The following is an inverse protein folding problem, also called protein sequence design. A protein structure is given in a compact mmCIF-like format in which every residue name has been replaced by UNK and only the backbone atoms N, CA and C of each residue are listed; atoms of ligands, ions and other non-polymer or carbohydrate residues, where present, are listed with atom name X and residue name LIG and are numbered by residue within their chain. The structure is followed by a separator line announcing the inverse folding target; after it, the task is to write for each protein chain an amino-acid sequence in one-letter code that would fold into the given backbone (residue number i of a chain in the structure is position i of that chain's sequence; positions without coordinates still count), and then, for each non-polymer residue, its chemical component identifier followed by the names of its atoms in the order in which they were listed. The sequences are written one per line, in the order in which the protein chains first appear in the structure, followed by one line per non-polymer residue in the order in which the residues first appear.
data_IF_493352582638
#
_entry.id   IF_493352582638
#
_cell.length_a   1.000
_cell.length_b   1.000
_cell.length_c   1.000
_cell.angle_alpha   90.00
_cell.angle_beta   90.00
_cell.angle_gamma   90.00
#
_symmetry.space_group_name_H-M   'P 1'
#
loop_
_entity.id
_entity.type
_entity.pdbx_description
1 polymer ?
#
# COMPACT_ATOMS: atom_id res chain seq x y z
N UNK A 1 9.35 12.58 -23.74
CA UNK A 1 10.77 11.51 -23.38
C UNK A 1 9.74 10.27 -22.60
N UNK A 2 9.62 8.95 -22.73
CA UNK A 2 8.97 8.42 -22.13
C UNK A 2 9.24 7.97 -21.01
N UNK A 3 9.11 7.72 -19.72
CA UNK A 3 9.12 8.08 -18.46
C UNK A 3 9.48 6.46 -18.23
N UNK A 4 10.65 5.72 -18.29
CA UNK A 4 10.99 4.30 -18.03
C UNK A 4 10.69 4.39 -16.24
N UNK A 5 9.71 3.02 -16.34
CA UNK A 5 9.49 2.48 -14.86
C UNK A 5 10.38 0.94 -14.65
N UNK A 6 9.96 0.00 -15.81
CA UNK A 6 10.91 -1.20 -15.75
C UNK A 6 11.13 -1.29 -17.38
N UNK A 7 12.22 -2.25 -17.25
CA UNK A 7 12.52 -2.93 -18.60
C UNK A 7 11.50 -3.22 -19.85
N UNK A 8 10.17 -3.52 -19.36
CA UNK A 8 9.29 -3.88 -19.75
C UNK A 8 8.07 -2.79 -19.91
N UNK A 9 7.96 -1.57 -18.82
CA UNK A 9 7.22 -0.99 -18.62
C UNK A 9 7.64 0.64 -18.82
N UNK A 10 7.07 1.31 -20.11
CA UNK A 10 7.63 2.97 -20.29
C UNK A 10 6.31 3.41 -20.61
N UNK A 11 5.90 4.42 -19.80
CA UNK A 11 4.92 5.70 -19.81
C UNK A 11 5.07 6.34 -20.43
N UNK A 12 4.12 6.85 -21.36
CA UNK A 12 4.48 8.33 -22.10
C UNK A 12 4.31 9.54 -21.26
N UNK A 13 5.05 10.22 -21.61
CA UNK A 13 5.09 11.74 -20.73
C UNK A 13 3.98 12.19 -20.92
N UNK A 14 3.29 12.21 -21.83
CA UNK A 14 1.67 12.64 -22.26
C UNK A 14 1.00 12.17 -21.34
N UNK A 15 0.88 10.91 -20.36
CA UNK A 15 0.07 10.13 -19.76
C UNK A 15 -0.26 10.87 -18.15
N UNK A 16 1.06 11.96 -17.99
CA UNK A 16 1.40 11.85 -16.63
C UNK A 16 1.13 13.59 -16.92
N UNK A 17 0.31 14.60 -16.04
CA UNK A 17 -0.65 15.67 -15.61
C UNK A 17 0.48 16.32 -14.48
N UNK A 18 0.82 17.75 -14.43
CA UNK A 18 1.32 18.24 -13.83
C UNK A 18 0.72 19.66 -13.42
N UNK A 19 0.12 19.77 -12.15
CA UNK A 19 -0.48 21.20 -11.85
C UNK A 19 0.39 21.83 -10.82
N UNK A 20 0.55 23.31 -10.66
CA UNK A 20 0.95 23.39 -9.59
C UNK A 20 -0.36 24.09 -8.56
N UNK A 21 -0.26 23.74 -6.99
CA UNK A 21 -0.95 24.10 -6.12
C UNK A 21 0.07 25.32 -5.45
N UNK A 22 -0.91 25.57 -4.16
CA UNK A 22 0.09 26.06 -2.97
C UNK A 22 -0.05 25.10 -2.08
N UNK A 23 1.18 25.36 -1.38
CA UNK A 23 1.42 24.53 -0.39
C UNK A 23 1.22 24.90 0.77
N UNK A 24 0.32 23.83 0.71
CA UNK A 24 -0.50 23.58 2.47
C UNK A 24 0.88 23.54 3.76
N UNK A 25 0.75 24.46 4.81
CA UNK A 25 1.94 23.92 5.93
C UNK A 25 1.83 25.18 6.83
N UNK A 26 2.38 24.97 8.36
CA UNK A 26 2.61 26.07 9.06
C UNK A 26 3.96 26.95 8.88
N UNK A 27 3.47 27.86 7.69
CA UNK A 27 4.45 28.61 7.48
C UNK A 27 4.41 29.97 6.94
N UNK A 28 4.94 30.84 7.28
CA UNK A 28 4.89 32.63 7.19
C UNK A 28 4.49 33.28 5.69
N UNK A 29 4.82 34.10 5.63
CA UNK A 29 3.89 34.98 4.13
C UNK A 29 4.73 34.63 3.13
N UNK A 30 5.97 33.85 3.48
CA UNK A 30 6.83 33.40 2.28
C UNK A 30 6.24 32.13 1.35
N UNK A 31 5.20 30.93 2.36
CA UNK A 31 4.93 30.21 2.06
C UNK A 31 3.66 29.62 1.21
N UNK A 32 3.13 31.04 1.51
CA UNK A 32 1.66 31.38 0.88
C UNK A 32 1.98 32.19 -0.83
N UNK A 33 2.66 32.56 -0.76
CA UNK A 33 3.67 33.23 -2.34
C UNK A 33 4.09 32.37 -3.46
N UNK A 34 4.89 31.15 -2.84
CA UNK A 34 5.65 30.52 -3.81
C UNK A 34 4.53 29.16 -4.20
N UNK A 35 4.09 28.82 -5.42
CA UNK A 35 3.44 27.87 -5.64
C UNK A 35 4.45 26.78 -6.36
N UNK A 36 5.08 26.57 -5.19
CA UNK A 36 6.68 25.15 -5.51
C UNK A 36 5.71 24.10 -5.24
N UNK A 37 4.55 23.81 -4.92
CA UNK A 37 3.82 22.36 -4.69
C UNK A 37 3.38 21.56 -5.43
N UNK A 38 2.89 21.39 -6.46
CA UNK A 38 2.72 20.21 -7.38
C UNK A 38 1.73 19.06 -7.44
N UNK A 39 1.06 18.66 -8.09
CA UNK A 39 -0.08 17.59 -7.70
C UNK A 39 0.13 16.96 -9.52
N UNK A 40 0.58 15.49 -8.85
CA UNK A 40 0.49 14.82 -10.43
C UNK A 40 -0.56 14.06 -10.54
N UNK A 41 -1.22 13.90 -11.63
CA UNK A 41 -1.91 12.61 -12.24
C UNK A 41 -1.52 12.18 -12.90
N UNK A 42 -2.08 10.51 -13.19
CA UNK A 42 -1.79 9.66 -13.84
C UNK A 42 -3.05 8.66 -14.29
N UNK A 43 -3.32 8.90 -15.55
CA UNK A 43 -4.51 7.72 -15.29
C UNK A 43 -4.36 6.36 -15.80
N UNK A 44 -3.91 5.63 -14.41
CA UNK A 44 -3.72 4.20 -14.20
C UNK A 44 -4.51 3.23 -15.30
N UNK A 45 -5.52 3.37 -15.21
CA UNK A 45 -6.77 2.59 -15.79
C UNK A 45 -6.82 2.61 -17.37
N UNK A 46 -6.85 3.77 -17.61
CA UNK A 46 -6.94 4.31 -19.52
C UNK A 46 -5.34 4.04 -19.97
N UNK A 47 -4.55 4.09 -19.10
CA UNK A 47 -3.19 4.14 -19.56
C UNK A 47 -3.19 3.06 -20.54
N UNK A 48 -2.44 2.64 -21.59
CA UNK A 48 -1.62 1.58 -22.99
C UNK A 48 -0.68 1.33 -21.91
N UNK A 49 0.05 1.72 -21.53
CA UNK A 49 1.28 1.09 -20.73
C UNK A 49 1.32 -0.10 -19.64
N UNK A 50 0.26 -0.41 -19.47
CA UNK A 50 0.38 -1.55 -17.68
C UNK A 50 -0.74 -2.38 -18.50
N UNK A 51 -0.62 -3.45 -18.50
CA UNK A 51 -1.28 -4.92 -18.41
C UNK A 51 -2.67 -4.71 -17.36
N UNK A 52 -3.56 -5.50 -17.94
CA UNK A 52 -4.56 -5.78 -16.37
C UNK A 52 -4.16 -6.61 -15.29
N UNK A 53 -2.51 -7.31 -15.23
CA UNK A 53 -2.63 -7.86 -14.12
C UNK A 53 -1.58 -6.67 -13.11
N UNK A 54 -0.86 -6.00 -13.63
CA UNK A 54 -0.26 -4.75 -13.31
C UNK A 54 -1.27 -3.79 -12.53
N UNK A 55 -2.64 -2.94 -13.19
CA UNK A 55 -4.17 -2.34 -13.25
C UNK A 55 -3.91 -2.90 -11.89
N UNK A 56 -5.08 -3.78 -11.89
CA UNK A 56 -5.31 -4.77 -10.51
C UNK A 56 -4.48 -4.81 -9.48
N UNK A 57 -3.13 -4.84 -9.73
CA UNK A 57 -2.29 -4.94 -8.50
C UNK A 57 -1.84 -3.34 -7.91
N UNK A 58 -1.92 -2.85 -8.77
CA UNK A 58 -1.44 -1.17 -8.56
C UNK A 58 -3.21 -0.81 -8.13
N UNK A 59 -3.92 -1.02 -7.93
CA UNK A 59 -5.26 -0.36 -7.44
C UNK A 59 -4.91 -1.08 -6.07
N UNK A 60 -4.76 -1.96 -5.66
CA UNK A 60 -4.75 -2.57 -4.77
C UNK A 60 -4.04 -2.17 -3.99
N UNK A 61 -2.48 -1.55 -4.14
CA UNK A 61 -1.63 -1.24 -3.44
C UNK A 61 -1.15 0.35 -3.20
N UNK A 62 -2.06 1.28 -4.65
CA UNK A 62 -2.01 2.45 -4.51
C UNK A 62 -3.09 3.22 -3.37
N UNK A 63 -4.29 2.24 -3.06
CA UNK A 63 -5.08 2.77 -1.85
C UNK A 63 -5.43 4.04 -1.98
N UNK A 64 -5.37 4.88 -1.33
CA UNK A 64 -6.23 6.25 -1.29
C UNK A 64 -5.47 7.20 -2.33
N UNK A 65 -4.66 7.00 -2.67
CA UNK A 65 -3.73 7.73 -4.20
C UNK A 65 -4.71 7.52 -4.99
N UNK A 66 -5.83 6.30 -5.30
CA UNK A 66 -5.93 6.08 -6.29
C UNK A 66 -7.60 6.79 -6.44
N UNK A 67 -8.04 7.61 -7.48
CA UNK A 67 -9.38 8.17 -7.17
C UNK A 67 -10.62 7.07 -7.60
N UNK A 68 -11.31 7.27 -7.63
CA UNK A 68 -12.95 6.01 -8.04
C UNK A 68 -12.73 6.51 -9.88
N UNK A 69 -12.36 7.28 -10.62
CA UNK A 69 -11.44 7.33 -11.64
C UNK A 69 -10.64 6.13 -12.12
N UNK A 70 -9.75 5.49 -11.37
CA UNK A 70 -8.65 5.06 -11.54
C UNK A 70 -7.47 6.09 -12.20
N UNK A 71 -7.31 7.23 -11.57
CA UNK A 71 -5.98 7.89 -11.61
C UNK A 71 -5.44 8.02 -10.19
N UNK A 72 -4.51 8.22 -10.58
CA UNK A 72 -3.33 8.14 -9.10
C UNK A 72 -2.63 9.81 -9.21
N UNK A 73 -2.75 9.76 -8.15
CA UNK A 73 -2.57 11.63 -7.66
C UNK A 73 -1.84 11.37 -6.93
N UNK A 74 -0.34 12.36 -6.71
CA UNK A 74 0.68 12.35 -5.79
C UNK A 74 0.29 14.36 -6.16
N UNK A 75 0.68 14.56 -4.00
CA UNK A 75 1.30 16.23 -4.09
C UNK A 75 2.43 15.67 -3.83
N UNK A 76 3.23 16.78 -4.04
CA UNK A 76 4.52 17.08 -3.63
C UNK A 76 4.89 18.47 -3.77
N UNK A 77 5.38 18.78 -2.11
CA UNK A 77 5.40 20.08 -1.55
C UNK A 77 6.78 19.74 -0.57
N UNK A 78 7.50 18.82 -0.44
CA UNK A 78 8.39 18.65 0.23
C UNK A 78 9.90 19.79 -0.08
N UNK A 79 9.63 19.52 -1.38
CA UNK A 79 11.26 20.69 -1.42
C UNK A 79 10.79 22.06 -1.81
N UNK A 80 12.08 23.23 -2.01
CA UNK A 80 11.47 24.50 -2.11
C UNK A 80 11.26 24.60 -3.28
N UNK A 81 12.15 24.02 -4.68
CA UNK A 81 12.29 23.75 -5.93
C UNK A 81 11.07 23.07 -6.60
N UNK A 82 10.19 23.59 -7.10
CA UNK A 82 9.34 22.84 -8.24
C UNK A 82 9.67 22.00 -9.03
N UNK A 83 10.92 22.10 -9.78
CA UNK A 83 11.80 21.15 -10.34
C UNK A 83 11.66 19.86 -9.02
N UNK A 84 12.77 19.87 -7.83
CA UNK A 84 12.68 18.38 -7.13
C UNK A 84 11.55 17.88 -6.55
N UNK A 85 10.09 19.17 -6.69
CA UNK A 85 9.09 18.37 -6.28
C UNK A 85 8.55 17.72 -7.40
N UNK A 86 8.84 17.75 -8.85
CA UNK A 86 8.70 17.67 -10.19
C UNK A 86 9.11 15.76 -10.28
N UNK A 87 10.22 15.58 -9.62
CA UNK A 87 11.24 14.75 -9.46
C UNK A 87 10.88 13.83 -8.07
N UNK A 88 10.72 14.64 -7.39
CA UNK A 88 9.86 13.29 -6.19
C UNK A 88 8.38 12.83 -6.54
N UNK A 89 7.72 13.63 -7.21
CA UNK A 89 6.52 12.77 -7.56
C UNK A 89 6.42 12.03 -8.51
N UNK A 90 6.71 11.96 -9.75
CA UNK A 90 7.42 11.29 -10.62
C UNK A 90 8.15 9.99 -9.76
N UNK A 91 9.30 9.60 -9.33
CA UNK A 91 9.77 8.64 -8.58
C UNK A 91 9.03 7.89 -7.55
N UNK A 92 8.25 8.83 -7.10
CA UNK A 92 7.40 7.81 -5.73
C UNK A 92 6.05 7.09 -6.96
N UNK A 93 5.65 7.86 -8.40
CA UNK A 93 5.06 6.96 -9.30
C UNK A 93 5.37 5.72 -9.86
N UNK A 94 7.03 6.16 -10.04
CA UNK A 94 7.70 4.92 -11.04
C UNK A 94 7.72 3.77 -9.57
N UNK A 95 7.80 4.21 -8.58
CA UNK A 95 8.43 2.74 -7.49
C UNK A 95 6.95 2.73 -7.32
N UNK A 96 5.84 3.06 -7.45
CA UNK A 96 4.53 2.18 -7.07
C UNK A 96 4.10 1.33 -8.34
N UNK A 97 4.56 1.80 -9.51
CA UNK A 97 4.39 1.80 -10.50
C UNK A 97 5.33 -0.01 -10.40
N UNK A 98 6.51 -0.15 -10.53
CA UNK A 98 7.29 -1.11 -10.76
C UNK A 98 7.12 -1.86 -9.46
N UNK A 99 6.37 -1.42 -7.80
CA UNK A 99 6.34 -2.63 -6.73
C UNK A 99 4.82 -3.14 -7.45
N UNK A 100 3.98 -2.52 -8.45
CA UNK A 100 2.89 -3.40 -8.81
C UNK A 100 2.92 -4.41 -9.81
N UNK A 101 4.02 -4.16 -10.62
CA UNK A 101 4.78 -4.89 -11.13
C UNK A 101 5.42 -6.07 -11.31
N UNK A 102 6.04 -6.13 -10.26
CA UNK A 102 6.61 -7.22 -9.41
C UNK A 102 5.31 -8.45 -9.29
N UNK A 103 5.65 -9.60 -10.02
CA UNK A 103 4.40 -11.04 -9.73
C UNK A 103 4.85 -11.10 -8.32
N UNK A 104 3.32 -11.41 -8.05
CA UNK A 104 2.82 -11.66 -6.21
C UNK A 104 3.36 -13.45 -6.04
N UNK A 105 4.68 -13.72 -5.57
CA UNK A 105 4.06 -15.34 -5.73
C UNK A 105 2.73 -16.23 -4.92
N UNK A 106 2.51 -16.62 -5.20
CA UNK A 106 1.24 -17.51 -4.64
C UNK A 106 1.63 -18.10 -2.96
N UNK A 107 0.77 -17.83 -2.34
CA UNK A 107 1.36 -17.98 -1.08
C UNK A 107 0.55 -19.70 -0.75
N UNK A 108 1.63 -20.84 -1.26
CA UNK A 108 0.49 -21.92 -0.44
C UNK A 108 0.10 -22.29 0.42
N UNK A 109 -1.37 -22.78 0.44
CA UNK A 109 -1.63 -23.14 2.05
C UNK A 109 -0.74 -24.34 2.57
N UNK A 110 -0.08 -23.83 3.71
CA UNK A 110 0.23 -24.76 4.84
C UNK A 110 -0.48 -25.27 5.71
N UNK A 111 -0.31 -27.00 5.63
CA UNK A 111 -0.92 -27.73 6.76
C UNK A 111 -0.36 -27.04 8.33
N UNK A 112 -1.06 -26.74 9.32
CA UNK A 112 -0.63 -26.42 10.78
C UNK A 112 0.34 -27.97 10.79
N UNK A 113 1.79 -27.79 11.84
CA UNK A 113 2.31 -29.17 11.78
C UNK A 113 1.90 -29.54 12.87
N UNK A 114 1.92 -31.22 12.74
CA UNK A 114 1.75 -31.79 14.00
C UNK A 114 1.83 -31.52 15.51
N UNK A 115 2.78 -30.94 15.57
CA UNK A 115 3.13 -30.85 16.66
C UNK A 115 2.53 -29.34 17.09
N UNK A 116 1.46 -28.21 16.72
CA UNK A 116 0.31 -27.57 17.23
C UNK A 116 -0.58 -28.31 17.11
N UNK A 117 -1.38 -29.35 16.92
CA UNK A 117 -2.20 -30.00 16.76
C UNK A 117 -2.33 -31.06 18.35
N UNK A 118 -1.05 -31.88 18.61
CA UNK A 118 -0.48 -32.15 19.35
C UNK A 118 -0.54 -30.79 21.01
N UNK A 119 -0.15 -29.92 21.15
CA UNK A 119 0.05 -29.08 21.78
C UNK A 119 -1.38 -28.66 22.11
N UNK A 120 -2.14 -28.14 21.06
CA UNK A 120 -3.67 -27.84 21.49
C UNK A 120 -4.68 -28.93 22.78
N UNK A 121 -4.12 -30.14 21.84
CA UNK A 121 -4.88 -31.44 23.02
C UNK A 121 -4.89 -31.45 23.89
N UNK A 122 -2.90 -31.40 24.36
CA UNK A 122 -3.14 -31.51 25.94
C UNK A 122 -3.03 -30.00 26.81
N UNK A 123 -3.22 -28.88 25.94
CA UNK A 123 -4.24 -27.80 26.81
C UNK A 123 -5.31 -27.88 27.08
N UNK A 124 -6.04 -28.37 26.26
CA UNK A 124 -7.51 -29.26 26.34
C UNK A 124 -7.58 -30.22 27.44
N UNK A 125 -7.06 -31.22 27.65
CA UNK A 125 -7.26 -32.01 28.26
C UNK A 125 -7.10 -31.71 29.35
N UNK A 126 -5.59 -30.82 29.96
CA UNK A 126 -5.42 -30.25 31.38
C UNK A 126 -6.55 -29.33 31.51
N UNK A 127 -7.09 -28.94 30.42
CA UNK A 127 -8.11 -28.03 31.06
C UNK A 127 -9.18 -28.37 31.79
N UNK A 128 -9.44 -29.93 31.05
CA UNK A 128 -10.77 -31.21 31.61
C UNK A 128 -10.15 -31.43 32.53
N UNK A 129 -9.23 -31.65 32.88
CA UNK A 129 -8.80 -32.15 34.89
C UNK A 129 -8.83 -31.00 35.15
N UNK A 130 -8.05 -29.63 35.35
CA UNK A 130 -9.02 -28.91 36.54
C UNK A 130 -10.02 -29.09 36.48
N UNK A 131 -11.18 -29.11 35.29
CA UNK A 131 -12.32 -28.59 35.81
C UNK A 131 -12.90 -29.99 36.42
N UNK A 132 -12.30 -31.34 36.21
CA UNK A 132 -12.96 -31.96 37.38
C UNK A 132 -12.50 -31.87 38.74
N UNK A 133 -11.25 -32.23 39.00
CA UNK A 133 -11.15 -31.26 40.46
C UNK A 133 -11.83 -30.12 41.08
N UNK A 134 -12.22 -29.36 40.45
CA UNK A 134 -13.22 -28.58 40.80
C UNK A 134 -14.40 -28.90 41.13
N UNK A 135 -14.79 -29.80 40.34
CA UNK A 135 -16.32 -30.06 40.26
C UNK A 135 -16.15 -31.11 41.87
N UNK A 136 -15.10 -32.13 42.41
CA UNK A 136 -14.91 -33.21 43.35
C UNK A 136 -14.73 -31.95 44.82
N UNK A 137 -14.54 -30.84 44.66
CA UNK A 137 -13.98 -30.37 46.14
C UNK A 137 -15.28 -29.60 46.01
N UNK A 138 -16.12 -29.58 45.65
CA UNK A 138 -17.58 -28.78 45.69
C UNK A 138 -19.01 -30.27 46.19
N UNK A 139 -18.57 -31.29 46.19
CA UNK A 139 -19.25 -32.77 46.89
C UNK A 139 -18.82 -33.20 48.01
N UNK A 140 -17.26 -32.64 48.45
CA UNK A 140 -17.18 -32.66 50.02
C UNK A 140 -17.66 -31.42 51.15
N UNK A 141 -17.87 -30.46 50.85
CA UNK A 141 -18.85 -29.58 51.55
C UNK A 141 -20.45 -29.71 51.80
N UNK A 142 -21.02 -31.09 51.25
CA UNK A 142 -22.48 -31.04 51.94
C UNK A 142 -22.30 -32.72 52.87
#
# INVERSE_FOLDING_TARGET
MPIVVTQRISIPEDDVEFSAIRASGPGGQHVNKTESALRLRFDALGSGALDAETKARLRAIAGRRMTAAGEIVFVAQRFRSREANRQDALARLIELIAEAARPVAQRRATKPPRSAARALRRAKTHRGDIKRLRARVKSDQD
#
